data_IF_017911248928
#
_entry.id   IF_017911248928
#
_cell.length_a   1.000
_cell.length_b   1.000
_cell.length_c   1.000
_cell.angle_alpha   90.00
_cell.angle_beta   90.00
_cell.angle_gamma   90.00
#
_symmetry.space_group_name_H-M   'P 1'
#
loop_
_entity.id
_entity.type
_entity.pdbx_description
1 polymer ?
#
# COMPACT_ATOMS: atom_id res chain seq x y z
N UNK A 1 25.49 -24.99 3.84
CA UNK A 1 23.53 -24.99 4.06
C UNK A 1 23.64 -22.98 4.33
N UNK A 2 24.80 -22.94 5.92
CA UNK A 2 25.12 -21.67 6.14
C UNK A 2 25.37 -20.46 5.12
N UNK A 3 26.21 -20.90 4.36
CA UNK A 3 26.99 -20.00 2.89
C UNK A 3 25.31 -19.73 2.14
N UNK A 4 24.54 -21.14 2.03
CA UNK A 4 23.63 -20.81 0.99
C UNK A 4 22.29 -19.84 1.22
N UNK A 5 22.22 -20.13 2.82
CA UNK A 5 21.24 -18.90 3.50
C UNK A 5 21.45 -17.81 3.46
N UNK A 6 22.90 -17.44 3.60
CA UNK A 6 23.59 -16.09 3.21
C UNK A 6 23.21 -15.45 2.20
N UNK A 7 23.42 -16.24 1.24
CA UNK A 7 23.40 -16.04 -0.11
C UNK A 7 21.67 -15.86 -0.55
N UNK A 8 20.70 -16.84 0.12
CA UNK A 8 19.08 -16.38 -0.19
C UNK A 8 18.97 -15.23 0.18
N UNK A 9 19.92 -14.73 1.62
CA UNK A 9 18.89 -13.82 2.19
C UNK A 9 19.57 -12.10 1.83
N UNK A 10 21.06 -12.25 1.64
CA UNK A 10 21.31 -11.04 0.56
C UNK A 10 21.01 -10.69 -0.70
N UNK A 11 20.04 -11.42 -1.08
CA UNK A 11 18.97 -11.35 -2.40
C UNK A 11 18.18 -9.88 -2.32
N UNK A 12 18.54 -8.88 -2.08
CA UNK A 12 17.74 -7.53 -1.74
C UNK A 12 16.37 -7.37 -1.34
N UNK A 13 15.58 -8.20 -2.78
CA UNK A 13 14.74 -8.15 -2.76
C UNK A 13 13.75 -9.01 -1.51
N UNK A 14 14.17 -9.83 -0.88
CA UNK A 14 13.81 -10.61 -0.05
C UNK A 14 14.25 -9.98 1.03
N UNK A 15 15.28 -8.90 1.45
CA UNK A 15 15.21 -8.17 2.61
C UNK A 15 14.09 -7.64 3.16
N UNK A 16 14.12 -6.36 1.82
CA UNK A 16 12.58 -5.35 1.88
C UNK A 16 11.58 -6.09 2.12
N UNK A 17 11.15 -6.52 1.32
CA UNK A 17 10.02 -7.44 1.46
C UNK A 17 9.48 -7.95 3.26
N UNK A 18 10.59 -8.83 3.56
CA UNK A 18 10.69 -9.05 5.30
C UNK A 18 10.52 -8.00 6.05
N UNK A 19 11.41 -7.11 5.53
CA UNK A 19 11.57 -6.02 6.45
C UNK A 19 9.70 -5.61 6.47
N UNK A 20 9.42 -4.77 5.30
CA UNK A 20 8.21 -4.65 5.23
C UNK A 20 7.20 -5.58 5.74
N UNK A 21 7.17 -6.88 5.84
CA UNK A 21 6.09 -7.31 6.65
C UNK A 21 6.75 -7.26 8.08
N UNK A 22 7.64 -7.49 8.70
CA UNK A 22 7.64 -6.66 10.18
C UNK A 22 7.04 -5.83 10.60
N UNK A 23 7.64 -4.80 9.32
CA UNK A 23 6.95 -3.69 10.41
C UNK A 23 5.62 -3.26 10.23
N UNK A 24 4.51 -3.97 9.33
CA UNK A 24 3.51 -4.23 8.49
C UNK A 24 2.69 -4.73 10.25
N UNK A 25 3.65 -6.01 10.61
CA UNK A 25 2.71 -6.42 11.79
C UNK A 25 3.30 -6.07 12.86
N UNK A 26 4.31 -5.31 13.38
CA UNK A 26 4.16 -4.49 14.51
C UNK A 26 3.18 -3.11 14.43
N UNK A 27 3.50 -2.43 13.15
CA UNK A 27 2.18 -1.67 13.68
C UNK A 27 0.65 -1.90 13.60
N UNK A 28 0.38 -2.95 13.24
CA UNK A 28 -1.22 -3.30 13.61
C UNK A 28 -1.00 -4.05 14.85
N UNK A 29 -0.15 -4.08 15.37
CA UNK A 29 -0.64 -4.71 17.06
C UNK A 29 -0.55 -3.11 17.81
N UNK A 30 0.38 -2.46 17.46
CA UNK A 30 0.06 -1.13 18.01
C UNK A 30 -1.21 -0.64 17.87
N UNK A 31 -1.86 -0.67 16.50
CA UNK A 31 -3.46 0.30 16.51
C UNK A 31 -4.02 -0.85 17.34
N UNK A 32 -4.03 -2.11 16.97
CA UNK A 32 -4.94 -2.95 17.75
C UNK A 32 -4.85 -2.92 19.19
N UNK A 33 -3.67 -2.74 19.73
CA UNK A 33 -3.35 -2.59 21.24
C UNK A 33 -4.59 -1.10 21.87
N UNK A 34 -4.07 -0.17 20.77
CA UNK A 34 -4.73 1.29 21.15
C UNK A 34 -6.28 1.35 21.15
N UNK A 35 -6.93 0.42 20.23
CA UNK A 35 -8.07 -0.10 20.29
C UNK A 35 -8.77 -0.57 21.33
N UNK A 36 -8.38 -1.85 21.94
CA UNK A 36 -8.86 -2.52 22.74
C UNK A 36 -8.42 -1.54 24.13
N UNK A 37 -7.46 -0.65 24.44
CA UNK A 37 -7.64 -0.46 25.33
C UNK A 37 -8.19 1.08 25.82
N UNK A 38 -8.56 1.62 24.86
CA UNK A 38 -9.29 3.01 24.20
C UNK A 38 -10.66 2.97 24.07
N UNK A 39 -10.76 2.39 22.33
CA UNK A 39 -11.82 2.92 22.01
C UNK A 39 -12.80 1.68 22.05
N UNK A 40 -12.67 0.55 22.40
CA UNK A 40 -13.64 -0.79 23.40
C UNK A 40 -14.29 -0.22 24.40
N UNK A 41 -13.29 0.08 25.56
CA UNK A 41 -13.93 0.95 26.53
C UNK A 41 -14.42 2.36 26.70
N UNK A 42 -14.72 2.75 25.65
CA UNK A 42 -14.90 4.15 25.24
C UNK A 42 -16.83 3.73 24.57
N UNK A 43 -16.83 3.05 23.88
CA UNK A 43 -17.55 2.43 23.20
C UNK A 43 -18.83 1.49 24.56
N UNK A 44 -18.19 1.10 25.81
CA UNK A 44 -18.90 0.36 26.86
C UNK A 44 -19.08 1.21 27.37
N UNK A 45 -18.85 2.26 27.63
CA UNK A 45 -19.01 3.66 28.43
C UNK A 45 -20.24 4.19 27.78
N UNK A 46 -20.16 4.37 26.82
CA UNK A 46 -21.13 5.14 26.22
C UNK A 46 -22.56 4.50 25.97
N UNK A 47 -22.62 3.03 26.40
CA UNK A 47 -24.04 1.98 26.12
C UNK A 47 -24.26 1.53 27.64
N UNK A 48 -23.50 2.52 28.45
CA UNK A 48 -24.28 2.99 30.03
C UNK A 48 -24.34 1.36 30.17
N UNK A 49 -23.42 0.87 31.04
CA UNK A 49 -24.27 -0.51 31.75
C UNK A 49 -24.35 -1.58 31.48
N UNK A 50 -24.59 -1.42 29.53
CA UNK A 50 -24.54 -2.82 29.44
C UNK A 50 -23.49 -2.92 27.96
N UNK A 51 -22.38 -2.58 28.91
CA UNK A 51 -21.15 -2.99 28.11
C UNK A 51 -21.05 -4.08 27.33
N UNK A 52 -21.87 -4.59 26.85
CA UNK A 52 -21.98 -6.22 25.94
C UNK A 52 -23.08 -5.85 24.92
N UNK A 53 -22.85 -5.49 23.92
CA UNK A 53 -23.62 -5.88 22.45
C UNK A 53 -23.16 -7.61 22.48
N UNK A 54 -21.83 -8.09 23.10
CA UNK A 54 -21.99 -9.49 23.15
C UNK A 54 -23.02 -10.32 23.49
N UNK A 55 -23.78 -9.34 24.58
CA UNK A 55 -25.02 -10.58 24.73
C UNK A 55 -26.13 -9.86 23.87
N UNK A 56 -26.02 -9.24 23.35
CA UNK A 56 -27.29 -9.27 22.06
C UNK A 56 -26.78 -10.53 21.30
N UNK A 57 -27.49 -11.71 21.44
CA UNK A 57 -27.72 -12.67 20.68
C UNK A 57 -29.59 -12.66 20.49
N UNK A 58 -29.50 -13.38 19.14
CA UNK A 58 -30.71 -13.77 18.44
C UNK A 58 -30.09 -15.76 18.68
N UNK A 59 -31.43 -15.91 19.31
CA UNK A 59 -31.06 -17.49 19.65
C UNK A 59 -32.62 -17.60 18.41
N UNK A 60 -32.08 -18.75 17.16
CA UNK A 60 -33.21 -19.51 16.82
C UNK A 60 -32.62 -20.97 16.84
N UNK A 61 -34.05 -21.58 17.09
CA UNK A 61 -33.69 -23.48 17.35
C UNK A 61 -32.78 -23.67 18.02
N UNK A 62 -32.08 -22.92 18.97
CA UNK A 62 -30.93 -23.43 20.21
C UNK A 62 -29.70 -22.82 19.66
N UNK A 63 -29.19 -21.90 18.34
CA UNK A 63 -28.30 -21.48 18.22
C UNK A 63 -28.04 -19.94 18.37
N UNK A 64 -27.29 -19.58 19.17
CA UNK A 64 -27.23 -17.87 19.75
C UNK A 64 -26.22 -17.62 18.96
N UNK A 65 -26.84 -16.45 17.97
CA UNK A 65 -26.20 -15.37 16.97
C UNK A 65 -25.45 -14.19 18.18
N UNK A 66 -23.89 -14.07 18.73
CA UNK A 66 -24.14 -13.24 19.47
C UNK A 66 -23.75 -11.44 17.95
N UNK A 67 -25.15 -10.94 17.90
CA UNK A 67 -24.80 -9.63 16.65
C UNK A 67 -24.37 -8.69 16.77
N UNK A 68 -24.07 -8.43 18.42
CA UNK A 68 -23.62 -7.27 18.82
C UNK A 68 -22.10 -7.50 18.74
N UNK A 69 -21.48 -8.55 19.49
CA UNK A 69 -20.45 -8.73 19.31
C UNK A 69 -19.39 -8.12 17.49
N UNK A 70 -20.66 -8.95 16.81
CA UNK A 70 -19.72 -8.01 15.56
C UNK A 70 -19.99 -6.67 15.29
N UNK A 71 -20.81 -6.09 16.05
CA UNK A 71 -21.30 -4.45 15.51
C UNK A 71 -20.24 -3.81 16.27
N UNK A 72 -19.83 -3.97 17.24
CA UNK A 72 -18.52 -3.76 18.66
C UNK A 72 -17.57 -3.87 17.63
N UNK A 73 -16.86 -4.78 17.07
CA UNK A 73 -15.93 -5.00 16.62
C UNK A 73 -15.65 -4.35 15.20
N UNK A 74 -16.85 -4.02 14.34
CA UNK A 74 -17.17 -3.36 13.18
C UNK A 74 -16.81 -1.71 13.56
N UNK A 75 -17.41 -1.05 14.75
CA UNK A 75 -17.53 0.26 14.78
C UNK A 75 -15.78 0.21 15.62
N UNK A 76 -15.45 -0.61 16.18
CA UNK A 76 -13.77 -0.52 17.04
C UNK A 76 -12.68 -0.17 15.52
N UNK A 77 -13.38 -1.57 14.45
CA UNK A 77 -12.31 -1.30 13.45
C UNK A 77 -12.64 -0.53 12.60
N UNK A 78 -13.95 0.50 12.30
CA UNK A 78 -14.12 1.63 11.85
C UNK A 78 -13.23 3.12 12.47
N UNK A 79 -13.43 2.94 13.98
CA UNK A 79 -12.67 4.11 14.31
C UNK A 79 -10.69 3.94 14.37
N UNK A 80 -10.51 2.45 14.05
CA UNK A 80 -8.73 2.19 13.88
C UNK A 80 -8.84 2.95 12.68
N UNK A 81 -9.31 2.16 11.83
CA UNK A 81 -9.38 2.54 10.59
C UNK A 81 -8.68 4.17 10.06
N UNK A 82 -9.85 4.93 10.80
CA UNK A 82 -9.56 6.61 10.67
C UNK A 82 -8.73 6.85 11.33
N UNK A 83 -8.27 6.44 12.51
CA UNK A 83 -6.95 7.09 13.58
C UNK A 83 -5.81 6.81 12.55
N UNK A 84 -5.82 5.67 11.90
CA UNK A 84 -4.57 5.19 10.87
C UNK A 84 -4.19 6.22 10.16
N UNK A 85 -5.51 6.37 9.49
CA UNK A 85 -5.43 6.79 8.21
C UNK A 85 -5.62 8.53 8.62
N UNK A 86 -5.46 8.93 9.42
CA UNK A 86 -5.57 10.55 10.14
C UNK A 86 -3.96 10.79 10.67
N UNK A 87 -3.40 9.95 11.49
CA UNK A 87 -2.34 9.91 12.00
C UNK A 87 -1.21 9.81 11.63
N UNK A 88 -1.39 8.72 10.65
CA UNK A 88 -0.21 7.96 9.37
C UNK A 88 -0.11 8.40 8.18
N UNK A 89 -1.57 7.61 7.49
CA UNK A 89 -1.76 7.98 6.14
C UNK A 89 -1.55 9.82 5.43
N UNK A 90 -2.28 10.05 6.61
CA UNK A 90 -2.51 11.59 5.86
C UNK A 90 -1.19 13.04 6.29
N UNK A 91 -0.06 12.82 7.14
CA UNK A 91 0.65 13.10 7.55
C UNK A 91 1.58 12.45 6.42
N UNK A 92 2.16 10.85 6.47
CA UNK A 92 3.19 10.31 5.46
C UNK A 92 2.61 11.35 3.58
N UNK A 93 1.13 11.20 3.30
CA UNK A 93 1.19 11.85 2.46
C UNK A 93 1.49 13.36 2.22
N UNK A 94 1.18 14.22 3.08
CA UNK A 94 1.60 15.46 2.85
C UNK A 94 3.16 15.60 3.16
N UNK A 95 4.12 15.01 3.93
CA UNK A 95 5.41 15.18 3.89
C UNK A 95 5.94 14.25 2.75
N UNK A 96 5.12 13.63 1.50
CA UNK A 96 5.76 13.21 0.74
C UNK A 96 5.30 13.90 -0.41
N UNK A 97 4.17 14.73 -0.05
CA UNK A 97 3.59 15.77 -1.34
C UNK A 97 4.59 17.09 -1.05
N UNK A 98 5.58 17.12 0.30
CA UNK A 98 5.69 18.21 0.38
C UNK A 98 7.97 18.19 0.03
N UNK A 99 7.89 17.21 -0.13
CA UNK A 99 9.86 16.24 -0.21
C UNK A 99 9.75 15.77 -1.36
N UNK A 100 9.04 15.45 -2.32
CA UNK A 100 8.74 14.61 -3.19
C UNK A 100 8.38 16.05 -4.21
N UNK A 101 9.02 16.88 -4.50
CA UNK A 101 8.60 18.05 -6.38
C UNK A 101 8.32 16.75 -6.96
N UNK A 102 6.66 17.06 -7.38
CA UNK A 102 5.95 16.52 -8.04
C UNK A 102 6.95 15.67 -9.48
N UNK A 103 8.46 16.52 -9.99
CA UNK A 103 9.34 15.58 -10.65
C UNK A 103 9.73 14.43 -10.60
N UNK A 104 9.87 13.91 -9.37
CA UNK A 104 10.82 12.61 -8.98
C UNK A 104 9.45 11.42 -9.19
N UNK A 105 8.26 11.55 -8.94
CA UNK A 105 7.49 10.49 -9.23
C UNK A 105 7.09 10.33 -10.09
N UNK A 106 6.71 11.67 -11.24
CA UNK A 106 6.74 11.64 -12.61
C UNK A 106 8.07 11.34 -12.97
N UNK A 107 9.08 11.77 -12.99
CA UNK A 107 10.28 11.33 -13.74
C UNK A 107 10.29 9.60 -13.20
N UNK A 108 9.80 9.21 -12.92
CA UNK A 108 10.00 7.82 -12.42
C UNK A 108 8.82 7.07 -12.99
N UNK A 109 7.57 7.76 -12.96
CA UNK A 109 6.65 7.10 -13.67
C UNK A 109 6.68 7.23 -15.50
N UNK A 110 7.74 7.80 -16.19
CA UNK A 110 7.62 8.83 -17.41
C UNK A 110 8.60 7.83 -17.92
N UNK A 111 9.67 7.18 -17.20
CA UNK A 111 10.67 5.65 -17.76
C UNK A 111 9.88 4.39 -18.12
N UNK A 112 8.50 4.42 -17.14
CA UNK A 112 7.69 3.21 -17.02
C UNK A 112 7.14 3.46 -18.30
N UNK A 113 6.58 4.35 -19.20
CA UNK A 113 5.39 4.05 -20.11
C UNK A 113 6.18 2.98 -21.07
N UNK A 114 5.58 2.12 -21.22
CA UNK A 114 6.30 0.99 -22.02
C UNK A 114 5.42 0.85 -23.47
N UNK A 115 5.94 0.61 -24.62
CA UNK A 115 5.32 0.25 -25.53
C UNK A 115 5.85 -0.30 -26.70
N UNK A 116 5.48 -1.82 -27.54
CA UNK A 116 5.82 -2.76 -28.40
C UNK A 116 6.64 -1.72 -29.07
N UNK A 117 7.87 -2.47 -29.50
CA UNK A 117 8.75 -2.37 -30.65
C UNK A 117 8.76 -3.20 -32.03
N UNK A 118 8.29 -1.72 -32.88
CA UNK A 118 7.58 -2.18 -34.74
C UNK A 118 8.39 -3.34 -35.16
N UNK A 119 9.76 -3.65 -35.00
CA UNK A 119 10.81 -4.52 -35.14
C UNK A 119 10.78 -6.17 -34.77
N UNK A 120 10.88 -5.57 -33.74
CA UNK A 120 10.90 -7.18 -32.43
C UNK A 120 10.04 -7.40 -32.11
N UNK A 121 9.08 -6.51 -31.41
CA UNK A 121 7.87 -7.00 -30.44
C UNK A 121 8.22 -7.24 -28.96
N UNK A 122 9.42 -6.25 -28.53
CA UNK A 122 10.42 -6.11 -27.50
C UNK A 122 9.31 -5.32 -26.52
N UNK A 123 9.25 -4.90 -25.53
CA UNK A 123 8.71 -4.15 -24.34
C UNK A 123 10.05 -2.81 -24.32
N UNK A 124 9.54 -1.63 -24.81
CA UNK A 124 10.62 -0.67 -24.97
C UNK A 124 10.23 0.55 -24.25
N UNK A 125 10.83 1.59 -23.59
CA UNK A 125 10.30 2.44 -22.59
C UNK A 125 10.02 3.77 -24.52
N UNK A 126 8.12 4.03 -24.12
CA UNK A 126 7.94 5.08 -24.87
C UNK A 126 8.82 6.09 -25.50
N UNK A 127 9.96 6.93 -24.56
CA UNK A 127 10.70 7.70 -25.23
C UNK A 127 12.22 7.17 -26.08
N UNK A 128 12.28 6.01 -25.61
CA UNK A 128 13.82 5.66 -26.33
C UNK A 128 13.50 5.42 -27.67
N UNK A 129 15.03 5.99 -28.13
CA UNK A 129 15.19 5.89 -29.97
C UNK A 129 15.75 5.10 -30.21
N UNK A 130 15.83 3.81 -29.72
CA UNK A 130 16.96 2.92 -30.17
C UNK A 130 15.89 1.98 -29.21
N UNK A 131 15.80 0.22 -30.02
CA UNK A 131 15.36 -1.03 -28.92
C UNK A 131 16.66 -1.38 -28.68
N UNK A 132 16.68 -1.91 -27.45
CA UNK A 132 17.57 -2.81 -26.50
C UNK A 132 17.76 -3.68 -27.09
N UNK A 133 16.58 -4.95 -27.15
CA UNK A 133 16.59 -5.88 -27.62
C UNK A 133 17.24 -6.59 -29.68
N UNK A 134 16.90 -5.36 -30.08
CA UNK A 134 17.13 -5.54 -31.36
C UNK A 134 17.74 -4.26 -32.18
N UNK A 135 17.89 -3.70 -31.46
CA UNK A 135 18.77 -2.54 -31.91
C UNK A 135 18.69 -1.54 -32.54
N UNK A 136 17.46 -1.80 -33.62
CA UNK A 136 17.13 -1.16 -34.34
C UNK A 136 16.43 0.71 -33.89
N UNK A 137 16.53 1.39 -34.78
CA UNK A 137 16.26 3.01 -33.96
C UNK A 137 14.41 2.46 -34.84
N UNK A 138 13.95 3.61 -33.34
CA UNK A 138 12.50 3.83 -33.18
C UNK A 138 12.43 4.53 -32.86
N UNK A 139 11.33 5.84 -33.79
CA UNK A 139 10.69 6.73 -33.68
C UNK A 139 10.05 6.34 -31.85
N UNK A 140 10.43 7.70 -31.30
CA UNK A 140 9.94 7.94 -30.19
C UNK A 140 8.46 8.73 -29.73
N UNK A 141 7.69 8.23 -29.18
CA UNK A 141 6.20 8.36 -28.89
C UNK A 141 6.29 10.17 -28.26
N UNK A 142 6.15 11.32 -29.08
CA UNK A 142 5.68 12.43 -28.80
C UNK A 142 5.39 13.06 -27.71
N UNK A 143 4.41 11.99 -27.50
CA UNK A 143 3.23 12.84 -26.07
C UNK A 143 4.05 12.27 -25.10
N UNK A 144 4.55 11.50 -24.84
CA UNK A 144 5.82 10.57 -23.80
C UNK A 144 6.65 11.29 -23.69
N UNK A 145 7.26 12.12 -24.51
CA UNK A 145 8.53 13.17 -24.79
C UNK A 145 8.29 14.19 -23.94
N UNK A 146 7.47 15.12 -24.68
CA UNK A 146 6.21 16.70 -24.51
C UNK A 146 6.44 16.33 -22.60
N UNK A 147 5.53 15.19 -22.09
CA UNK A 147 5.84 14.91 -20.92
C UNK A 147 6.84 14.96 -20.28
N UNK A 148 7.76 14.22 -20.74
CA UNK A 148 9.46 14.14 -19.81
C UNK A 148 10.28 15.38 -19.96
N UNK A 149 9.83 16.12 -20.97
CA UNK A 149 10.38 17.96 -20.94
C UNK A 149 11.63 17.11 -21.62
N UNK A 150 11.96 15.99 -22.67
CA UNK A 150 13.08 15.60 -23.08
C UNK A 150 12.94 17.20 -24.35
N UNK A 151 14.27 17.55 -25.32
CA UNK A 151 14.69 18.34 -26.47
C UNK A 151 14.09 17.70 -27.49
N UNK A 152 13.41 17.97 -28.20
CA UNK A 152 13.30 17.10 -30.14
C UNK A 152 14.33 16.45 -30.00
N UNK A 153 14.19 15.51 -30.89
CA UNK A 153 15.59 14.43 -31.51
C UNK A 153 15.44 15.15 -32.96
N UNK A 154 16.87 15.55 -33.61
CA UNK A 154 17.22 16.23 -34.46
C UNK A 154 17.41 14.89 -35.29
#
# INVERSE_FOLDING_TARGET
MLNGFKDFILRGNVISMAIGLAVGAAFTAVVTGFSNAFIVPLIGLFTRGTGDFSKASYSVDGVTFPYGLFVSAAIAFLITAAVLYFLVVLPMAKVQNRFTTKEEEQKADIKAALRDCPHCFSEIPSIASRCAHCTSEVEPDAEARALADLPAQR
#
